data_IF_228882747742
#
_entry.id   IF_228882747742
#
_cell.length_a   1.000
_cell.length_b   1.000
_cell.length_c   1.000
_cell.angle_alpha   90.00
_cell.angle_beta   90.00
_cell.angle_gamma   90.00
#
_symmetry.space_group_name_H-M   'P 1'
#
loop_
_entity.id
_entity.type
_entity.pdbx_description
1 polymer ?
#
# COMPACT_ATOMS: atom_id res chain seq x y z
N UNK A 1 56.90 24.31 -0.24
CA UNK A 1 55.60 24.16 -1.14
C UNK A 1 54.80 25.10 -1.30
N UNK A 2 55.00 26.07 -0.64
CA UNK A 2 53.52 27.89 0.32
C UNK A 2 54.04 28.61 -1.40
N UNK A 3 55.05 28.85 -1.63
CA UNK A 3 54.86 29.83 -2.94
C UNK A 3 53.96 29.52 -3.76
N UNK A 4 53.66 28.85 -4.65
CA UNK A 4 53.12 28.41 -5.92
C UNK A 4 51.52 28.69 -5.74
N UNK A 5 50.79 29.28 -4.03
CA UNK A 5 49.72 29.18 -3.90
C UNK A 5 49.42 30.95 -3.95
N UNK A 6 50.36 31.48 -3.63
CA UNK A 6 50.14 32.98 -3.54
C UNK A 6 50.34 33.87 -5.14
N UNK A 7 50.56 32.94 -6.01
CA UNK A 7 50.41 33.61 -7.35
C UNK A 7 48.68 33.31 -8.31
N UNK A 8 48.35 32.42 -8.38
CA UNK A 8 47.04 32.13 -8.23
C UNK A 8 45.81 32.74 -7.67
N UNK A 9 46.14 32.97 -6.78
CA UNK A 9 45.67 34.25 -5.51
C UNK A 9 45.49 35.71 -6.16
N UNK A 10 46.64 35.56 -6.28
CA UNK A 10 46.50 37.29 -6.86
C UNK A 10 46.16 37.72 -8.26
N UNK A 11 46.46 36.46 -9.51
CA UNK A 11 46.07 36.42 -10.58
C UNK A 11 44.60 36.47 -10.78
N UNK A 12 44.12 35.18 -9.92
CA UNK A 12 42.39 35.43 -9.72
C UNK A 12 41.47 36.17 -9.34
N UNK A 13 42.39 37.33 -7.94
CA UNK A 13 41.87 38.47 -7.74
C UNK A 13 41.93 39.58 -9.02
N UNK A 14 42.95 39.67 -9.27
CA UNK A 14 43.11 40.86 -10.58
C UNK A 14 41.76 40.23 -11.31
N UNK A 15 41.60 39.33 -12.33
CA UNK A 15 40.40 38.86 -13.20
C UNK A 15 39.44 38.96 -12.40
N UNK A 16 39.16 38.64 -11.05
CA UNK A 16 37.86 38.99 -10.74
C UNK A 16 37.38 40.84 -10.47
N UNK A 17 38.80 41.38 -10.05
CA UNK A 17 38.20 42.88 -10.13
C UNK A 17 38.44 43.41 -11.63
N UNK A 18 39.08 43.09 -12.60
CA UNK A 18 39.10 43.38 -13.86
C UNK A 18 37.50 43.07 -14.72
N UNK A 19 37.19 41.90 -14.06
CA UNK A 19 35.70 41.75 -14.39
C UNK A 19 34.80 41.96 -14.39
N UNK A 20 34.95 42.70 -12.40
CA UNK A 20 33.99 43.24 -11.83
C UNK A 20 33.66 44.82 -12.34
N UNK A 21 34.78 45.28 -12.53
CA UNK A 21 35.52 47.05 -13.62
C UNK A 21 34.69 46.86 -14.75
N UNK A 22 34.36 46.21 -15.69
CA UNK A 22 33.90 45.77 -16.78
C UNK A 22 32.32 45.40 -16.90
N UNK A 23 31.65 45.52 -15.47
CA UNK A 23 29.85 44.73 -15.38
C UNK A 23 29.74 45.81 -14.71
N UNK A 24 29.18 47.08 -15.54
CA UNK A 24 28.47 48.29 -15.13
C UNK A 24 26.87 47.27 -14.88
N UNK A 25 26.49 47.42 -13.73
CA UNK A 25 25.01 46.52 -13.34
C UNK A 25 24.02 47.65 -13.36
N UNK A 26 23.04 47.45 -14.41
CA UNK A 26 22.37 48.35 -14.44
C UNK A 26 20.78 48.35 -13.52
N UNK A 27 21.40 48.43 -12.09
CA UNK A 27 20.66 48.41 -10.85
C UNK A 27 19.68 49.81 -11.21
N UNK A 28 18.56 49.57 -11.65
CA UNK A 28 17.55 50.64 -12.35
C UNK A 28 17.04 51.28 -10.65
N UNK A 29 17.18 50.58 -9.90
CA UNK A 29 16.24 51.30 -8.12
C UNK A 29 17.52 50.99 -7.36
N UNK A 30 17.25 52.25 -6.76
CA UNK A 30 18.03 52.74 -5.46
C UNK A 30 17.88 51.39 -4.44
N UNK A 31 18.94 51.54 -3.42
CA UNK A 31 19.22 50.52 -2.60
C UNK A 31 17.95 50.51 -1.61
N UNK A 32 17.48 51.99 -1.28
CA UNK A 32 16.32 51.81 -0.77
C UNK A 32 15.14 51.72 -1.53
N UNK A 33 14.97 51.51 -2.56
CA UNK A 33 13.89 51.22 -3.19
C UNK A 33 13.81 49.38 -3.30
N UNK A 34 14.64 49.02 -3.22
CA UNK A 34 15.14 47.60 -3.14
C UNK A 34 14.96 47.14 -1.35
N UNK A 35 14.85 47.66 -0.80
CA UNK A 35 14.55 47.80 0.72
C UNK A 35 13.33 47.73 1.30
N UNK A 36 12.90 48.68 0.35
CA UNK A 36 11.14 49.21 0.27
C UNK A 36 10.44 47.88 0.25
N UNK A 37 10.94 47.33 -1.43
CA UNK A 37 10.31 46.39 -1.95
C UNK A 37 10.21 44.90 -1.04
N UNK A 38 11.64 44.79 -0.31
CA UNK A 38 11.74 43.52 0.63
C UNK A 38 10.86 43.67 1.47
N UNK A 39 10.86 45.20 2.42
CA UNK A 39 10.01 44.82 3.36
C UNK A 39 8.77 45.41 3.70
N UNK A 40 8.02 45.45 2.43
CA UNK A 40 6.55 45.15 2.23
C UNK A 40 5.90 43.74 1.70
N UNK A 41 6.88 43.05 1.16
CA UNK A 41 6.95 41.62 1.11
C UNK A 41 7.55 40.70 2.30
N UNK A 42 7.93 41.10 3.39
CA UNK A 42 8.08 40.47 4.89
C UNK A 42 6.45 41.44 5.80
N UNK A 43 6.13 42.59 5.56
CA UNK A 43 5.14 43.09 6.09
C UNK A 43 3.38 42.36 5.39
N UNK A 44 3.85 41.71 4.05
CA UNK A 44 2.91 40.96 3.65
C UNK A 44 3.23 39.48 4.29
N UNK A 45 2.53 39.15 4.98
CA UNK A 45 2.34 38.09 6.01
C UNK A 45 2.07 36.73 5.13
N UNK A 46 2.80 35.60 5.13
CA UNK A 46 2.31 34.52 4.18
C UNK A 46 0.85 33.85 4.67
N UNK A 47 -0.05 33.60 3.22
CA UNK A 47 -1.01 33.50 3.81
C UNK A 47 -0.97 31.87 4.80
N UNK A 48 -1.77 32.00 5.59
CA UNK A 48 -2.14 31.16 6.70
C UNK A 48 -1.64 29.37 5.60
N UNK A 49 -0.83 28.42 6.00
CA UNK A 49 -1.14 27.17 5.71
C UNK A 49 -2.33 26.68 5.48
N UNK A 50 -3.02 26.26 4.49
CA UNK A 50 -4.42 25.83 4.52
C UNK A 50 -4.53 24.15 4.96
N UNK A 51 -4.62 24.19 6.30
CA UNK A 51 -5.25 22.84 6.60
C UNK A 51 -6.21 22.45 6.38
N UNK A 52 -6.06 21.21 6.22
CA UNK A 52 -7.35 20.22 5.90
C UNK A 52 -7.94 19.59 7.52
N UNK A 53 -8.92 19.68 7.53
CA UNK A 53 -9.47 19.07 8.79
C UNK A 53 -9.65 17.37 8.36
N UNK A 54 -8.83 16.70 9.18
CA UNK A 54 -9.47 15.35 9.52
C UNK A 54 -11.10 15.10 9.63
N UNK A 55 -11.61 14.87 9.21
CA UNK A 55 -12.96 13.83 9.19
C UNK A 55 -12.61 12.74 10.31
N UNK A 56 -12.19 12.57 11.68
CA UNK A 56 -11.65 12.08 12.14
C UNK A 56 -12.97 10.45 12.24
N UNK A 57 -14.33 10.87 12.34
CA UNK A 57 -15.43 10.16 12.06
C UNK A 57 -15.54 8.80 10.93
N UNK A 58 -15.45 10.30 9.58
CA UNK A 58 -15.38 9.42 8.64
C UNK A 58 -14.19 8.44 8.33
N UNK A 59 -13.09 8.63 8.96
CA UNK A 59 -11.92 8.05 9.24
C UNK A 59 -12.31 6.69 9.62
N UNK A 60 -12.69 6.48 10.94
CA UNK A 60 -13.13 5.55 11.96
C UNK A 60 -14.35 4.91 11.31
N UNK A 61 -15.58 5.37 10.43
CA UNK A 61 -16.40 4.45 9.59
C UNK A 61 -15.43 3.85 8.35
N UNK A 62 -14.67 4.11 7.53
CA UNK A 62 -13.86 3.65 6.59
C UNK A 62 -13.25 2.26 7.24
N UNK A 63 -12.79 2.42 8.52
CA UNK A 63 -11.59 1.91 9.58
C UNK A 63 -12.61 0.85 9.97
N UNK A 64 -13.84 0.76 10.60
CA UNK A 64 -14.85 0.07 10.71
C UNK A 64 -15.32 -0.98 9.59
N UNK A 65 -15.61 -0.42 8.53
CA UNK A 65 -15.82 -0.88 7.55
C UNK A 65 -14.78 -1.88 6.88
N UNK A 66 -13.53 -2.07 7.00
CA UNK A 66 -12.70 -2.35 6.65
C UNK A 66 -12.28 -4.08 7.40
N UNK A 67 -12.37 -3.52 8.63
CA UNK A 67 -12.42 -4.55 9.59
C UNK A 67 -13.68 -5.45 9.71
N UNK A 68 -14.75 -5.11 9.51
CA UNK A 68 -15.96 -6.04 9.05
C UNK A 68 -15.55 -6.62 7.88
N UNK A 69 -15.18 -6.35 6.24
CA UNK A 69 -14.90 -6.84 5.50
C UNK A 69 -13.33 -8.08 5.63
N UNK A 70 -12.96 -7.50 6.20
CA UNK A 70 -11.56 -8.35 6.25
C UNK A 70 -11.95 -9.58 7.66
N UNK A 71 -12.88 -9.17 8.45
CA UNK A 71 -13.59 -9.99 9.18
C UNK A 71 -14.48 -11.12 8.11
N UNK A 72 -15.16 -10.94 7.37
CA UNK A 72 -15.98 -11.73 6.45
C UNK A 72 -15.07 -12.21 5.65
N UNK A 73 -14.32 -12.11 5.47
CA UNK A 73 -13.26 -12.51 4.57
C UNK A 73 -12.31 -13.84 5.29
N UNK A 74 -11.85 -13.73 6.21
CA UNK A 74 -11.27 -14.24 7.20
C UNK A 74 -12.16 -15.36 7.32
N UNK A 75 -13.44 -15.21 7.63
CA UNK A 75 -14.49 -16.69 8.26
C UNK A 75 -14.75 -17.50 6.78
N UNK A 76 -14.82 -16.78 5.74
CA UNK A 76 -14.93 -17.64 4.35
C UNK A 76 -13.82 -18.41 4.15
N UNK A 77 -12.34 -17.51 4.45
CA UNK A 77 -11.48 -18.35 4.53
C UNK A 77 -11.10 -19.82 4.68
N UNK A 78 -11.49 -19.15 6.13
CA UNK A 78 -11.00 -20.09 6.87
C UNK A 78 -11.69 -21.38 7.56
N UNK A 79 -13.09 -21.41 7.92
CA UNK A 79 -14.31 -21.85 7.70
C UNK A 79 -14.45 -23.18 7.26
N UNK A 80 -14.29 -24.54 8.39
CA UNK A 80 -14.23 -25.48 7.83
C UNK A 80 -14.93 -26.00 7.72
N UNK A 81 -15.84 -27.23 6.70
CA UNK A 81 -16.61 -27.81 7.79
C UNK A 81 -16.07 -29.55 7.18
N UNK A 82 -16.21 -30.24 8.28
CA UNK A 82 -15.07 -31.58 8.57
C UNK A 82 -16.77 -32.81 8.59
N UNK A 83 -16.30 -33.77 7.96
CA UNK A 83 -17.15 -35.03 7.84
C UNK A 83 -16.37 -36.57 8.49
N UNK A 84 -16.62 -36.62 9.29
CA UNK A 84 -16.23 -37.85 10.06
C UNK A 84 -17.45 -39.54 9.74
N UNK A 85 -16.93 -39.82 9.02
CA UNK A 85 -17.52 -41.73 9.00
C UNK A 85 -16.89 -42.51 9.80
N UNK A 86 -18.08 -43.01 10.95
CA UNK A 86 -16.90 -44.14 11.93
C UNK A 86 -17.12 -45.50 11.25
N UNK A 87 -16.06 -46.46 12.04
CA UNK A 87 -15.84 -47.51 11.50
C UNK A 87 -17.54 -48.44 11.55
N UNK A 88 -17.81 -49.11 10.16
CA UNK A 88 -18.89 -49.71 9.48
C UNK A 88 -19.91 -48.59 9.43
N UNK A 89 -19.99 -47.90 8.78
CA UNK A 89 -20.81 -46.94 8.60
C UNK A 89 -20.23 -46.44 7.01
N UNK A 90 -21.05 -46.25 6.05
CA UNK A 90 -21.63 -45.33 4.71
C UNK A 90 -21.40 -44.00 4.76
N UNK A 91 -21.35 -43.08 4.06
CA UNK A 91 -22.09 -42.38 3.92
C UNK A 91 -21.87 -41.30 2.55
N UNK A 92 -22.60 -40.75 1.99
CA UNK A 92 -22.91 -40.32 0.68
C UNK A 92 -22.85 -38.68 0.96
N UNK A 93 -21.16 -37.82 0.90
CA UNK A 93 -21.71 -36.57 1.22
C UNK A 93 -21.70 -35.37 0.10
N UNK A 94 -22.46 -34.49 0.08
CA UNK A 94 -22.81 -33.17 -1.32
C UNK A 94 -21.60 -32.19 -1.00
N UNK A 95 -21.08 -32.00 -2.05
CA UNK A 95 -20.27 -31.01 -2.19
C UNK A 95 -20.70 -29.51 -2.62
N UNK A 96 -20.31 -27.93 -2.28
CA UNK A 96 -21.01 -26.79 -2.61
C UNK A 96 -21.01 -26.36 -4.07
N UNK A 97 -20.44 -27.48 -4.98
CA UNK A 97 -20.83 -27.73 -6.41
C UNK A 97 -21.77 -28.70 -6.95
N UNK A 98 -22.56 -29.48 -6.15
CA UNK A 98 -23.10 -30.39 -6.39
C UNK A 98 -22.45 -31.59 -6.57
N UNK A 99 -21.46 -31.64 -6.74
CA UNK A 99 -20.44 -32.99 -6.57
C UNK A 99 -20.69 -33.91 -5.49
N UNK A 100 -20.35 -35.28 -5.57
CA UNK A 100 -20.64 -36.05 -4.49
C UNK A 100 -19.54 -37.13 -4.33
N UNK A 101 -19.09 -37.52 -2.89
CA UNK A 101 -18.23 -38.02 -2.45
C UNK A 101 -18.86 -39.07 -2.17
N UNK A 102 -18.88 -40.79 -1.91
CA UNK A 102 -19.37 -41.74 -1.44
C UNK A 102 -18.04 -41.77 -0.35
N UNK A 103 -18.56 -42.13 1.13
CA UNK A 103 -17.52 -41.88 2.02
C UNK A 103 -17.22 -43.68 2.63
N UNK A 104 -16.47 -44.00 2.60
CA UNK A 104 -16.26 -45.51 3.29
C UNK A 104 -15.94 -45.23 4.90
N UNK A 105 -16.07 -46.30 5.46
CA UNK A 105 -15.43 -46.40 6.89
C UNK A 105 -14.94 -46.43 7.39
N UNK A 106 -13.96 -45.09 9.02
CA UNK A 106 -12.72 -44.86 8.83
C UNK A 106 -12.63 -43.66 8.03
N UNK A 107 -13.20 -43.12 7.49
CA UNK A 107 -13.16 -41.79 6.61
C UNK A 107 -13.45 -40.22 7.34
N UNK A 108 -12.24 -39.55 6.34
CA UNK A 108 -12.50 -38.50 7.26
C UNK A 108 -12.40 -37.24 6.08
N UNK A 109 -13.39 -36.30 6.01
CA UNK A 109 -13.11 -35.61 4.47
C UNK A 109 -13.52 -34.16 5.20
N UNK A 110 -12.57 -33.28 4.84
CA UNK A 110 -12.34 -31.70 5.00
C UNK A 110 -12.63 -30.86 3.89
N UNK A 111 -13.58 -29.52 4.23
CA UNK A 111 -13.41 -28.83 2.86
C UNK A 111 -13.46 -27.65 3.37
N UNK A 112 -13.46 -26.61 2.64
CA UNK A 112 -14.05 -25.14 2.87
C UNK A 112 -15.11 -24.35 2.19
N UNK A 113 -16.48 -24.40 2.18
CA UNK A 113 -17.69 -24.27 1.82
C UNK A 113 -17.97 -23.08 1.28
N UNK A 114 -17.37 -21.96 1.95
CA UNK A 114 -17.70 -20.68 1.81
C UNK A 114 -16.49 -19.85 0.73
N UNK A 115 -15.03 -20.83 0.69
CA UNK A 115 -13.93 -20.70 -0.24
C UNK A 115 -14.21 -21.08 -1.67
N UNK A 116 -14.95 -22.42 -1.54
CA UNK A 116 -15.19 -23.43 -2.67
C UNK A 116 -15.32 -22.53 -4.29
N UNK A 117 -15.76 -21.26 -4.38
CA UNK A 117 -15.72 -20.70 -5.50
C UNK A 117 -14.71 -20.06 -5.93
N UNK A 118 -13.42 -20.37 -5.08
CA UNK A 118 -12.09 -19.70 -5.38
C UNK A 118 -11.47 -21.18 -5.87
N UNK A 119 -11.72 -21.89 -4.74
CA UNK A 119 -10.60 -22.89 -4.34
C UNK A 119 -11.41 -24.35 -4.27
N UNK A 120 -11.57 -24.94 -5.38
CA UNK A 120 -12.19 -26.50 -4.72
C UNK A 120 -11.13 -28.00 -4.43
N UNK A 121 -10.75 -27.44 -3.26
CA UNK A 121 -9.94 -28.26 -2.14
C UNK A 121 -10.61 -28.65 -1.40
N UNK A 122 -10.45 -30.08 -1.38
CA UNK A 122 -10.85 -31.07 -0.15
C UNK A 122 -9.40 -31.44 0.80
N UNK A 123 -9.36 -32.19 1.98
CA UNK A 123 -8.56 -32.65 2.49
C UNK A 123 -9.07 -33.98 2.91
N UNK A 124 -8.50 -34.84 2.34
CA UNK A 124 -9.16 -36.52 2.31
C UNK A 124 -8.24 -37.43 3.22
N UNK A 125 -8.94 -37.91 4.24
CA UNK A 125 -7.99 -39.40 4.94
C UNK A 125 -8.91 -40.15 4.80
N UNK A 126 -8.42 -41.60 4.49
CA UNK A 126 -9.07 -42.95 4.36
C UNK A 126 -9.69 -43.46 2.99
N UNK A 127 -10.95 -43.40 2.46
CA UNK A 127 -11.23 -44.28 1.56
C UNK A 127 -12.49 -43.66 0.80
N UNK A 128 -12.89 -43.54 -0.77
CA UNK A 128 -14.26 -42.86 -1.11
C UNK A 128 -14.14 -42.38 -2.41
N UNK A 129 -15.20 -42.57 -2.91
CA UNK A 129 -15.63 -42.66 -4.60
C UNK A 129 -15.96 -41.26 -4.94
N UNK A 130 -15.21 -40.27 -5.45
CA UNK A 130 -15.51 -39.10 -5.97
C UNK A 130 -16.40 -38.97 -7.06
N UNK A 131 -17.70 -38.40 -7.08
CA UNK A 131 -18.62 -38.03 -8.46
C UNK A 131 -18.39 -36.72 -8.54
N UNK A 132 -17.37 -36.30 -9.39
CA UNK A 132 -16.92 -34.82 -9.54
C UNK A 132 -17.53 -34.13 -10.94
N UNK A 133 -18.77 -33.23 -10.59
CA UNK A 133 -19.69 -32.41 -11.46
C UNK A 133 -17.71 -31.49 -12.49
N UNK A 134 -18.51 -31.80 -13.83
CA UNK A 134 -17.10 -30.84 -14.76
C UNK A 134 -16.92 -29.54 -14.65
N UNK A 135 -15.90 -28.90 -14.31
CA UNK A 135 -15.74 -27.63 -13.88
C UNK A 135 -15.84 -26.23 -15.38
N UNK A 136 -16.09 -25.34 -15.39
CA UNK A 136 -16.23 -24.82 -16.77
C UNK A 136 -14.75 -23.92 -16.31
N UNK A 137 -14.32 -24.20 -17.88
CA UNK A 137 -12.89 -23.96 -18.45
C UNK A 137 -13.07 -22.04 -17.74
#
# INVERSE_FOLDING_TARGET
MSEKKKHTEQDFTKEISNFFDKVDAPYEKSKEEVWELMAEQLEKQPAPPKTVWLNTRAIAAIAATLLVLLGLFSVMRFYTQTITVPKGHHLVAQLPDGSTVDLNADTKLSYHPYWWRFARTVNFEGEGFFKVKKGKK
#
